data_IF_091082755952
#
_entry.id   IF_091082755952
#
_cell.length_a   1.000
_cell.length_b   1.000
_cell.length_c   1.000
_cell.angle_alpha   90.00
_cell.angle_beta   90.00
_cell.angle_gamma   90.00
#
_symmetry.space_group_name_H-M   'P 1'
#
loop_
_entity.id
_entity.type
_entity.pdbx_description
1 polymer ?
#
# COMPACT_ATOMS: atom_id res chain seq x y z
N UNK A 1 1.04 8.98 19.10
CA UNK A 1 0.95 8.51 18.06
C UNK A 1 -1.32 8.57 17.73
N UNK A 2 -1.48 9.26 16.54
CA UNK A 2 -2.69 9.17 16.34
C UNK A 2 -2.95 8.22 15.65
N UNK A 3 -3.85 7.43 16.14
CA UNK A 3 -4.14 5.55 15.14
C UNK A 3 -5.42 6.12 14.31
N UNK A 4 -6.17 6.79 14.68
CA UNK A 4 -7.29 7.03 13.61
C UNK A 4 -7.05 7.55 12.10
N UNK A 5 -5.88 9.01 12.56
CA UNK A 5 -5.48 9.47 11.41
C UNK A 5 -4.09 8.97 10.58
N UNK A 6 -3.94 7.99 11.15
CA UNK A 6 -2.75 7.21 10.07
C UNK A 6 -3.64 6.31 9.41
N UNK A 7 -4.50 5.43 10.17
CA UNK A 7 -5.45 4.46 9.63
C UNK A 7 -6.25 4.92 8.44
N UNK A 8 -7.04 6.32 8.41
CA UNK A 8 -7.80 7.13 7.32
C UNK A 8 -6.61 7.71 6.34
N UNK A 9 -5.55 8.11 6.31
CA UNK A 9 -4.64 8.13 5.38
C UNK A 9 -4.04 7.39 4.67
N UNK A 10 -4.09 5.95 5.46
CA UNK A 10 -3.91 4.80 4.35
C UNK A 10 -5.07 4.17 3.96
N UNK A 11 -6.03 4.15 4.55
CA UNK A 11 -7.27 4.47 3.28
C UNK A 11 -7.13 5.04 2.41
N UNK A 12 -7.00 6.40 2.20
CA UNK A 12 -6.87 7.34 1.25
C UNK A 12 -6.18 7.25 0.53
N UNK A 13 -5.30 6.81 1.22
CA UNK A 13 -3.83 6.58 -0.10
C UNK A 13 -4.04 4.99 -0.86
N UNK A 14 -4.93 3.75 -0.41
CA UNK A 14 -4.77 3.24 -0.40
C UNK A 14 -6.24 3.23 -1.88
N UNK A 15 -7.52 3.82 -1.65
CA UNK A 15 -8.14 4.83 -2.46
C UNK A 15 -7.42 5.36 -3.96
N UNK A 16 -6.29 6.11 -3.57
CA UNK A 16 -5.63 6.49 -4.73
C UNK A 16 -5.26 5.43 -5.60
N UNK A 17 -4.28 4.66 -4.65
CA UNK A 17 -3.94 3.57 -5.74
C UNK A 17 -4.85 3.05 -6.88
N UNK A 18 -5.88 1.99 -6.04
CA UNK A 18 -6.91 2.01 -6.73
C UNK A 18 -7.23 2.24 -7.97
N UNK A 19 -7.56 3.38 -7.73
CA UNK A 19 -7.91 4.54 -9.02
C UNK A 19 -6.47 4.14 -9.99
N UNK A 20 -5.49 4.60 -9.48
CA UNK A 20 -4.20 4.71 -10.42
C UNK A 20 -4.23 3.44 -10.66
N UNK A 21 -4.85 1.96 -10.36
CA UNK A 21 -4.42 1.03 -11.35
C UNK A 21 -5.42 0.67 -12.23
N UNK A 22 -6.71 1.14 -12.06
CA UNK A 22 -8.25 0.94 -12.66
C UNK A 22 -7.54 2.57 -14.12
N UNK A 23 -7.14 3.08 -13.67
CA UNK A 23 -6.63 4.03 -15.43
C UNK A 23 -5.55 3.23 -15.89
N UNK A 24 -4.23 2.35 -15.05
CA UNK A 24 -3.19 1.44 -15.88
C UNK A 24 -4.04 0.78 -16.48
N UNK A 25 -5.43 -0.30 -15.90
CA UNK A 25 -6.15 -1.21 -16.40
C UNK A 25 -6.39 -0.60 -18.24
N UNK A 26 -7.10 0.72 -17.95
CA UNK A 26 -7.71 1.48 -18.86
C UNK A 26 -6.63 1.78 -19.70
N UNK A 27 -5.48 2.12 -19.47
CA UNK A 27 -4.04 2.10 -20.65
C UNK A 27 -3.80 0.39 -21.40
N UNK A 28 -4.29 -0.84 -21.31
CA UNK A 28 -4.33 -2.13 -20.98
C UNK A 28 -3.39 -2.88 -20.40
N UNK A 29 -2.99 -2.40 -19.18
CA UNK A 29 -2.49 -3.46 -18.11
C UNK A 29 -3.52 -4.52 -17.98
N UNK A 30 -2.89 -5.65 -17.68
CA UNK A 30 -4.09 -6.61 -17.52
C UNK A 30 -4.25 -7.18 -15.92
N UNK A 31 -3.37 -6.25 -15.34
CA UNK A 31 -3.53 -6.47 -14.08
C UNK A 31 -4.56 -6.15 -13.38
N UNK A 32 -5.38 -6.95 -12.11
CA UNK A 32 -6.51 -6.15 -11.67
C UNK A 32 -6.41 -6.73 -10.00
N UNK A 33 -5.43 -5.78 -9.65
CA UNK A 33 -5.43 -6.42 -7.93
C UNK A 33 -6.34 -6.88 -6.96
N UNK A 34 -7.28 -5.83 -7.32
CA UNK A 34 -8.48 -5.48 -6.21
C UNK A 34 -9.59 -7.35 -6.77
N UNK A 35 -9.43 -7.66 -8.06
CA UNK A 35 -9.52 -9.19 -8.39
C UNK A 35 -8.74 -10.44 -7.71
N UNK A 36 -7.38 -9.94 -7.87
CA UNK A 36 -6.71 -11.03 -7.32
C UNK A 36 -6.84 -10.94 -5.91
N UNK A 37 -6.76 -9.87 -5.39
CA UNK A 37 -7.61 -9.92 -3.39
C UNK A 37 -9.01 -10.98 -3.21
N UNK A 38 -9.33 -10.63 -4.00
CA UNK A 38 -10.70 -11.07 -3.76
C UNK A 38 -10.46 -13.07 -4.19
N UNK A 39 -10.30 -12.71 -5.02
CA UNK A 39 -10.01 -14.49 -5.18
C UNK A 39 -8.69 -15.07 -4.40
N UNK A 40 -8.39 -14.23 -3.48
CA UNK A 40 -7.43 -15.36 -2.33
C UNK A 40 -8.50 -16.07 -1.39
N UNK A 41 -9.27 -16.12 -1.46
CA UNK A 41 -10.54 -16.45 -0.49
C UNK A 41 -11.14 -17.37 -0.66
N UNK A 42 -11.00 -17.71 -2.45
CA UNK A 42 -11.57 -18.75 -3.12
C UNK A 42 -12.68 -18.61 -4.13
N UNK A 43 -13.07 -17.23 -4.39
CA UNK A 43 -13.66 -16.04 -4.94
C UNK A 43 -13.95 -16.32 -6.56
N UNK A 44 -14.44 -16.83 -6.91
CA UNK A 44 -14.83 -16.79 -8.25
C UNK A 44 -14.29 -15.36 -9.21
N UNK A 45 -13.29 -15.15 -9.82
CA UNK A 45 -13.29 -13.63 -10.23
C UNK A 45 -14.38 -13.14 -11.19
N UNK A 46 -14.87 -11.98 -10.62
CA UNK A 46 -15.97 -10.90 -11.19
C UNK A 46 -16.39 -9.75 -10.52
N UNK A 47 -17.46 -9.17 -9.93
CA UNK A 47 -17.71 -7.95 -9.00
C UNK A 47 -17.80 -8.38 -7.74
N UNK A 48 -18.20 -9.73 -7.48
CA UNK A 48 -17.91 -9.93 -6.35
C UNK A 48 -16.25 -10.34 -5.38
N UNK A 49 -15.07 -10.81 -6.21
CA UNK A 49 -14.07 -10.97 -5.98
C UNK A 49 -13.79 -9.26 -5.70
N UNK A 50 -14.22 -8.62 -6.93
CA UNK A 50 -13.49 -7.28 -7.10
C UNK A 50 -13.95 -6.16 -5.87
N UNK A 51 -14.95 -6.33 -5.20
CA UNK A 51 -15.94 -5.85 -4.06
C UNK A 51 -14.84 -6.08 -2.80
N UNK A 52 -14.88 -7.35 -2.71
CA UNK A 52 -14.37 -8.14 -1.58
C UNK A 52 -12.57 -7.62 -1.19
N UNK A 53 -11.79 -7.72 -2.93
CA UNK A 53 -10.21 -7.43 -2.91
C UNK A 53 -10.32 -5.63 -2.63
N UNK A 54 -11.35 -5.01 -2.69
CA UNK A 54 -11.27 -3.73 -3.00
C UNK A 54 -11.77 -3.51 -1.63
N UNK A 55 -12.03 -4.08 -0.71
CA UNK A 55 -12.18 -3.76 0.37
C UNK A 55 -11.40 -4.07 1.36
N UNK A 56 -10.73 -5.35 1.24
CA UNK A 56 -9.38 -5.79 1.48
C UNK A 56 -7.88 -4.80 1.71
N UNK A 57 -7.73 -4.11 0.38
CA UNK A 57 -6.91 -3.64 0.35
C UNK A 57 -7.10 -1.98 0.87
N UNK A 58 -8.24 -1.65 0.93
CA UNK A 58 -8.10 -0.52 2.12
C UNK A 58 -8.21 -0.88 3.18
N UNK A 59 -8.20 -1.92 3.78
CA UNK A 59 -7.94 -2.16 4.86
C UNK A 59 -6.44 -2.48 5.21
N UNK A 60 -5.83 -3.72 4.50
CA UNK A 60 -4.05 -3.42 4.86
C UNK A 60 -3.34 -2.38 4.48
N UNK A 61 -4.37 -1.12 3.39
CA UNK A 61 -3.53 -0.08 3.34
C UNK A 61 -3.66 1.01 4.68
N UNK A 62 -4.72 0.60 5.44
CA UNK A 62 -5.09 1.44 7.02
C UNK A 62 -3.71 1.10 7.66
N UNK A 63 -4.13 -0.68 7.62
CA UNK A 63 -2.32 -1.60 8.52
C UNK A 63 -1.34 -1.04 8.38
N UNK A 64 -0.85 -0.84 6.85
CA UNK A 64 0.08 -0.47 6.93
C UNK A 64 0.87 0.80 7.16
N UNK A 65 -0.29 1.66 6.81
CA UNK A 65 -0.11 2.97 7.34
C UNK A 65 -0.02 3.33 8.97
N UNK A 66 -0.55 2.32 9.93
CA UNK A 66 -0.21 2.21 11.45
C UNK A 66 1.79 2.00 11.54
N UNK A 67 2.02 1.38 10.56
CA UNK A 67 3.42 0.68 10.72
C UNK A 67 4.18 2.07 10.19
N UNK A 68 3.61 2.86 8.68
CA UNK A 68 4.66 3.82 8.71
C UNK A 68 4.35 5.70 9.52
N UNK A 69 3.26 5.72 10.53
CA UNK A 69 3.13 6.34 11.68
C UNK A 69 3.75 5.91 12.65
N UNK A 70 4.12 4.38 13.07
CA UNK A 70 5.04 4.43 14.04
C UNK A 70 6.34 4.78 13.24
N UNK A 71 6.71 4.76 12.51
CA UNK A 71 8.20 4.88 11.71
C UNK A 71 8.52 6.66 12.10
N UNK A 72 7.20 7.37 11.75
CA UNK A 72 7.35 8.36 11.83
C UNK A 72 7.42 9.29 13.24
N UNK A 73 6.80 8.57 14.50
CA UNK A 73 6.65 8.90 15.42
C UNK A 73 7.90 8.43 15.85
N UNK A 74 8.68 7.19 16.06
CA UNK A 74 9.50 6.38 16.77
C UNK A 74 10.81 6.47 16.27
N UNK A 75 10.91 6.94 14.72
CA UNK A 75 12.13 6.67 13.94
C UNK A 75 12.76 7.92 13.40
N UNK A 76 11.61 8.57 12.78
CA UNK A 76 12.30 10.23 12.59
C UNK A 76 11.69 11.00 13.08
N UNK A 77 10.77 10.98 14.16
CA UNK A 77 10.26 12.06 14.90
C UNK A 77 9.43 13.35 13.66
N UNK A 78 9.71 13.05 12.85
CA UNK A 78 8.92 13.88 11.24
C UNK A 78 7.87 13.09 10.77
N UNK A 79 6.84 13.94 9.73
CA UNK A 79 6.39 13.25 9.05
C UNK A 79 5.79 14.48 7.88
N UNK A 80 5.78 13.96 6.57
CA UNK A 80 5.23 14.82 5.48
C UNK A 80 5.77 14.36 4.29
N UNK A 81 5.45 14.83 3.06
CA UNK A 81 5.48 14.05 2.11
C UNK A 81 6.35 13.16 1.50
N UNK A 82 7.63 14.12 1.52
CA UNK A 82 8.74 13.59 1.36
C UNK A 82 9.85 12.60 2.42
N UNK A 83 9.08 12.31 3.99
CA UNK A 83 9.65 11.16 4.65
C UNK A 83 8.18 10.07 4.49
N UNK A 84 7.33 10.47 4.10
CA UNK A 84 6.15 9.12 3.48
C UNK A 84 6.83 8.54 2.37
N UNK A 85 7.22 9.72 1.40
CA UNK A 85 8.28 8.62 0.10
C UNK A 85 9.59 8.22 0.33
N UNK A 86 10.29 8.48 1.30
CA UNK A 86 11.17 8.03 2.06
C UNK A 86 11.09 6.53 2.36
N UNK A 87 9.88 5.97 3.25
CA UNK A 87 9.37 5.46 3.87
C UNK A 87 8.36 4.32 2.80
N UNK A 88 7.93 4.78 1.45
CA UNK A 88 7.85 3.66 0.81
C UNK A 88 9.08 3.28 0.30
N UNK A 89 9.94 3.48 0.06
CA UNK A 89 11.07 2.54 -0.51
C UNK A 89 11.03 1.07 0.01
N UNK A 90 11.33 1.26 1.84
CA UNK A 90 11.11 -0.17 2.49
C UNK A 90 9.88 -0.57 2.00
N UNK A 91 8.58 -0.41 1.79
CA UNK A 91 7.28 -0.51 1.87
C UNK A 91 7.16 -0.99 0.06
N UNK A 92 7.61 -0.63 -0.94
CA UNK A 92 8.44 -1.03 -2.17
C UNK A 92 8.76 -2.41 -2.37
N UNK A 93 9.96 -2.23 -1.37
CA UNK A 93 10.73 -3.51 -1.60
C UNK A 93 10.07 -4.62 -0.83
N UNK A 94 9.29 -4.61 0.45
CA UNK A 94 8.56 -5.84 1.12
C UNK A 94 7.49 -5.93 0.18
N UNK A 95 6.73 -5.16 -0.55
CA UNK A 95 5.35 -5.15 -1.63
C UNK A 95 5.93 -6.53 -2.81
N UNK A 96 7.09 -5.44 -2.95
CA UNK A 96 7.37 -6.09 -4.33
C UNK A 96 8.21 -7.83 -4.20
N UNK A 97 8.95 -8.08 -2.80
CA UNK A 97 8.95 -9.73 -2.81
C UNK A 97 7.86 -10.34 -2.31
N UNK A 98 6.64 -9.65 -1.38
CA UNK A 98 5.75 -10.47 -1.49
C UNK A 98 4.99 -10.75 -2.68
N UNK A 99 5.00 -9.70 -3.67
CA UNK A 99 4.09 -10.10 -5.28
C UNK A 99 4.87 -10.74 -5.53
N UNK A 100 5.87 -11.57 -5.63
CA UNK A 100 7.19 -12.32 -6.06
C UNK A 100 6.18 -14.26 -5.72
N UNK A 101 6.00 -13.60 -4.99
CA UNK A 101 5.49 -14.91 -3.76
C UNK A 101 4.04 -15.25 -4.27
N UNK A 102 3.41 -14.57 -4.27
CA UNK A 102 1.82 -14.30 -4.84
C UNK A 102 1.24 -15.69 -5.47
N UNK A 103 2.30 -16.44 -6.25
CA UNK A 103 1.73 -17.67 -7.21
C UNK A 103 1.89 -18.96 -5.97
N UNK A 104 2.62 -19.26 -4.90
CA UNK A 104 2.74 -19.82 -4.16
C UNK A 104 1.35 -19.92 -2.83
N UNK A 105 1.15 -18.69 -2.45
CA UNK A 105 -0.01 -19.10 -1.81
C UNK A 105 -1.40 -18.75 -2.44
N UNK A 106 -1.69 -18.13 -3.46
CA UNK A 106 -3.10 -17.88 -4.51
C UNK A 106 -3.51 -18.86 -5.28
N UNK A 107 -4.36 -19.19 -4.31
CA UNK A 107 -5.53 -20.42 -5.63
C UNK A 107 -5.41 -20.22 -6.75
N UNK A 108 -5.83 -19.08 -7.68
CA UNK A 108 -6.34 -19.19 -8.75
C UNK A 108 -4.46 -18.78 -9.72
N UNK A 109 -3.63 -18.44 -9.09
CA UNK A 109 -2.70 -17.86 -9.51
C UNK A 109 -0.81 -19.01 -10.20
N UNK A 110 -0.66 -19.56 -10.90
CA UNK A 110 -0.49 -19.00 -12.35
C UNK A 110 -1.52 -19.19 -13.36
N UNK A 111 -2.30 -20.40 -12.57
CA UNK A 111 -3.33 -21.22 -13.80
C UNK A 111 -4.33 -20.55 -14.28
N UNK A 112 -5.09 -19.55 -13.84
CA UNK A 112 -6.54 -18.67 -14.38
C UNK A 112 -6.06 -17.49 -14.32
N UNK A 113 -5.28 -16.81 -13.95
CA UNK A 113 -4.40 -15.51 -13.40
C UNK A 113 -3.00 -14.92 -14.09
N UNK A 114 -3.13 -14.03 -14.70
CA UNK A 114 -1.47 -13.60 -15.17
C UNK A 114 -0.26 -13.44 -13.52
N UNK A 115 0.64 -14.67 -12.92
CA UNK A 115 1.42 -13.82 -12.03
C UNK A 115 1.77 -12.99 -11.88
N UNK A 116 1.88 -11.85 -10.92
CA UNK A 116 2.43 -10.18 -10.67
C UNK A 116 3.73 -10.74 -11.08
N UNK A 117 4.59 -11.90 -10.40
CA UNK A 117 6.12 -11.46 -10.28
C UNK A 117 6.92 -10.67 -9.88
N UNK A 118 7.70 -10.65 -9.01
CA UNK A 118 8.86 -9.86 -8.13
C UNK A 118 8.34 -8.16 -8.65
N UNK A 119 8.64 -7.16 -8.14
CA UNK A 119 7.71 -5.97 -8.34
C UNK A 119 6.91 -5.64 -9.30
N UNK A 120 6.28 -6.71 -9.38
CA UNK A 120 5.34 -6.90 -10.84
C UNK A 120 5.68 -6.92 -12.10
N UNK A 121 6.88 -7.32 -12.28
CA UNK A 121 7.56 -7.83 -13.48
C UNK A 121 6.87 -8.49 -14.22
N UNK A 122 5.92 -9.34 -14.08
CA UNK A 122 5.11 -9.98 -14.77
C UNK A 122 4.11 -9.41 -16.08
N UNK A 123 4.04 -7.95 -15.32
CA UNK A 123 3.08 -7.00 -16.29
C UNK A 123 4.27 -5.96 -17.11
N UNK A 124 5.23 -6.61 -17.13
CA UNK A 124 6.73 -5.63 -18.07
C UNK A 124 6.82 -4.47 -16.89
N UNK A 125 7.52 -3.54 -18.28
CA UNK A 125 7.99 -2.44 -17.55
C UNK A 125 6.96 -1.18 -16.81
N UNK A 126 5.88 -1.42 -17.39
CA UNK A 126 4.73 -0.71 -17.20
C UNK A 126 4.47 -1.46 -15.76
N UNK A 127 4.10 -2.26 -15.18
CA UNK A 127 3.99 -2.76 -13.92
C UNK A 127 4.76 -2.65 -12.93
N UNK A 128 6.46 -2.71 -13.44
CA UNK A 128 7.58 -2.07 -12.19
C UNK A 128 7.52 -0.96 -11.97
N UNK A 129 7.16 -0.07 -13.21
CA UNK A 129 7.01 1.25 -12.81
C UNK A 129 5.90 1.96 -11.87
N UNK A 130 4.56 0.95 -12.30
CA UNK A 130 3.56 1.61 -11.52
C UNK A 130 3.57 1.32 -10.46
N UNK A 131 4.14 -0.18 -10.45
CA UNK A 131 4.16 -0.45 -8.94
C UNK A 131 4.87 0.36 -7.60
N UNK A 132 6.30 1.01 -8.16
CA UNK A 132 7.41 1.41 -7.74
C UNK A 132 6.27 2.76 -7.26
N UNK A 133 5.76 3.55 -8.19
CA UNK A 133 4.77 5.18 -8.64
C UNK A 133 3.84 5.35 -7.41
N UNK A 134 3.02 4.05 -7.04
CA UNK A 134 1.87 3.97 -6.77
C UNK A 134 2.37 4.18 -4.92
N UNK A 135 2.95 3.23 -4.56
CA UNK A 135 3.69 2.96 -4.07
C UNK A 135 4.51 4.47 -3.06
N UNK A 136 4.72 5.24 -4.02
CA UNK A 136 5.73 6.27 -3.70
C UNK A 136 4.53 7.22 -3.15
N UNK A 137 3.46 7.55 -4.24
CA UNK A 137 2.22 8.18 -3.82
C UNK A 137 1.42 7.96 -2.62
N UNK A 138 1.55 6.90 -2.60
CA UNK A 138 0.61 6.25 -1.07
C UNK A 138 1.56 6.69 0.13
N UNK A 139 2.74 6.63 -0.19
CA UNK A 139 3.89 7.23 0.74
C UNK A 139 3.38 9.12 0.94
N UNK A 140 3.82 9.58 0.32
CA UNK A 140 3.25 10.98 0.25
C UNK A 140 2.49 11.20 0.48
N UNK A 141 0.95 10.63 0.29
CA UNK A 141 -0.46 11.22 1.36
C UNK A 141 -0.30 10.60 2.26
N UNK A 142 0.05 9.34 3.06
CA UNK A 142 0.19 8.95 4.47
C UNK A 142 1.22 9.94 5.42
N UNK A 143 2.34 10.60 4.70
CA UNK A 143 3.26 11.04 5.23
C UNK A 143 2.85 12.74 5.57
N UNK A 144 2.25 13.18 4.13
CA UNK A 144 1.29 14.47 4.66
C UNK A 144 0.19 14.52 5.05
N UNK A 145 -0.69 13.66 5.11
CA UNK A 145 -1.77 13.22 5.71
C UNK A 145 -1.73 12.93 7.61
N UNK A 146 -0.78 12.27 7.54
CA UNK A 146 -0.19 12.11 9.37
C UNK A 146 0.46 13.60 9.50
N UNK A 147 1.01 14.25 9.05
CA UNK A 147 1.84 15.41 9.80
C UNK A 147 0.47 16.37 10.26
N UNK A 148 1.29 17.08 11.66
CA UNK A 148 2.64 16.74 12.24
C UNK A 148 2.38 15.84 12.90
N UNK A 149 3.51 15.24 13.56
CA UNK A 149 3.98 13.79 14.83
C UNK A 149 3.39 14.78 16.21
N UNK A 150 2.89 13.15 16.73
CA UNK A 150 2.74 14.01 18.24
C UNK A 150 3.49 13.76 18.95
N UNK A 151 4.55 13.67 19.01
CA UNK A 151 5.88 14.12 19.99
C UNK A 151 5.84 15.03 20.82
N UNK A 152 5.52 15.10 21.63
CA UNK A 152 6.24 16.27 22.75
C UNK A 152 7.39 15.98 22.85
N UNK A 153 8.05 16.65 23.32
CA UNK A 153 9.29 16.60 24.18
C UNK A 153 8.86 16.47 25.54
N UNK A 154 9.53 15.29 25.92
CA UNK A 154 9.04 15.41 27.57
C UNK A 154 9.15 16.27 28.77
N UNK A 155 8.32 16.50 29.52
CA UNK A 155 8.67 17.57 30.53
C UNK A 155 10.48 17.31 31.38
N UNK A 156 11.50 18.05 30.44
CA UNK A 156 12.39 17.71 31.25
C UNK A 156 13.21 18.84 32.06
N UNK A 157 11.66 20.37 31.96
CA UNK A 157 11.81 21.31 32.56
C UNK A 157 10.62 21.55 33.86
N UNK A 158 10.88 20.52 34.65
CA UNK A 158 9.75 20.10 35.88
C UNK A 158 10.62 20.04 37.07
N UNK A 159 11.88 20.52 37.00
CA UNK A 159 12.79 19.95 38.36
C UNK A 159 14.03 20.81 38.03
N UNK A 160 13.88 22.03 38.26
CA UNK A 160 14.45 23.12 38.06
C UNK A 160 14.08 24.29 39.55
#
# INVERSE_FOLDING_TARGET
MNWGKAFIAGVIGGAVMSILLALARAMGMPANLEVMQGTMLGLEPGATAWIVGFIMHLMISGLIALVYAAGFEYVTHRAGWLVGVAFSIVHVLIGGIVMGMVPAMHPLIPEQMPAPGYFMAGMGMMGVIGFIMEHMIYGAIVGAMYSPVQHHPARDEAVA
#
